data_IF_758551857113
#
_entry.id   IF_758551857113
#
_cell.length_a   1.000
_cell.length_b   1.000
_cell.length_c   1.000
_cell.angle_alpha   90.00
_cell.angle_beta   90.00
_cell.angle_gamma   90.00
#
_symmetry.space_group_name_H-M   'P 1'
#
loop_
_entity.id
_entity.type
_entity.pdbx_description
1 polymer ?
#
# COMPACT_ATOMS: atom_id res chain seq x y z
N UNK A 1 19.41 47.95 57.12
CA UNK A 1 17.48 46.92 56.87
C UNK A 1 17.56 47.59 55.48
N UNK A 2 18.60 46.58 54.43
CA UNK A 2 18.43 46.34 53.00
C UNK A 2 18.98 45.24 52.46
N UNK A 3 19.39 43.81 53.58
CA UNK A 3 19.60 42.95 53.30
C UNK A 3 18.08 42.14 52.87
N UNK A 4 17.06 42.59 53.71
CA UNK A 4 15.61 41.10 53.50
C UNK A 4 14.88 41.82 52.23
N UNK A 5 15.05 42.97 51.73
CA UNK A 5 14.63 43.13 50.37
C UNK A 5 15.12 42.64 49.51
N UNK A 6 16.24 42.35 49.26
CA UNK A 6 17.07 41.77 48.49
C UNK A 6 16.69 40.01 47.88
N UNK A 7 16.33 38.98 49.13
CA UNK A 7 16.01 37.85 49.45
C UNK A 7 14.54 37.84 48.76
N UNK A 8 13.55 38.44 48.60
CA UNK A 8 12.28 38.10 48.19
C UNK A 8 12.13 38.16 46.83
N UNK A 9 13.10 39.21 46.12
CA UNK A 9 13.12 39.48 44.71
C UNK A 9 13.67 38.27 43.75
N UNK A 10 14.77 37.35 44.76
CA UNK A 10 15.17 36.59 44.10
C UNK A 10 14.54 35.23 44.11
N UNK A 11 13.59 35.14 45.16
CA UNK A 11 12.46 34.00 45.36
C UNK A 11 11.61 34.39 44.06
N UNK A 12 11.36 35.00 43.97
CA UNK A 12 9.69 35.55 43.27
C UNK A 12 10.45 35.24 41.79
N UNK A 13 11.56 35.68 41.64
CA UNK A 13 12.31 35.37 40.29
C UNK A 13 12.47 34.00 39.84
N UNK A 14 12.47 33.72 40.61
CA UNK A 14 12.56 31.81 41.05
C UNK A 14 11.30 31.27 40.57
N UNK A 15 10.68 31.53 41.13
CA UNK A 15 9.25 31.07 41.20
C UNK A 15 8.61 31.39 40.20
N UNK A 16 9.07 32.76 39.32
CA UNK A 16 8.53 32.76 37.71
C UNK A 16 9.71 31.98 36.87
N UNK A 17 10.55 31.86 36.87
CA UNK A 17 11.20 30.99 36.15
C UNK A 17 11.03 29.48 36.13
N UNK A 18 10.27 29.07 37.58
CA UNK A 18 9.98 27.54 38.00
C UNK A 18 8.27 27.34 37.08
N UNK A 19 7.49 28.33 37.20
CA UNK A 19 6.12 28.32 36.50
C UNK A 19 6.56 28.38 34.87
N UNK A 20 7.32 29.25 34.39
CA UNK A 20 7.59 29.64 32.97
C UNK A 20 7.82 28.10 32.49
N UNK A 21 8.83 27.47 33.16
CA UNK A 21 9.46 26.12 32.72
C UNK A 21 8.41 25.08 32.90
N UNK A 22 7.77 25.05 33.88
CA UNK A 22 6.59 23.80 34.21
C UNK A 22 5.20 24.00 32.67
N UNK A 23 4.92 25.77 32.88
CA UNK A 23 3.94 25.43 31.87
C UNK A 23 4.61 24.98 30.49
N UNK A 24 6.20 25.96 29.95
CA UNK A 24 6.74 25.04 28.58
C UNK A 24 6.95 23.54 28.07
N UNK A 25 6.76 22.79 29.30
CA UNK A 25 7.02 21.49 29.44
C UNK A 25 5.83 21.14 29.08
N UNK A 26 4.70 21.37 29.81
CA UNK A 26 3.23 20.95 29.47
C UNK A 26 2.77 21.42 27.97
N UNK A 27 3.46 23.09 27.50
CA UNK A 27 2.91 22.79 26.59
C UNK A 27 3.40 22.32 25.52
N UNK A 28 5.30 21.67 25.17
CA UNK A 28 5.38 20.73 24.29
C UNK A 28 5.19 19.34 24.94
N UNK A 29 4.85 19.13 25.85
CA UNK A 29 3.87 17.42 26.02
C UNK A 29 2.71 17.58 25.48
N UNK A 30 2.03 18.39 25.41
CA UNK A 30 0.41 18.48 24.62
C UNK A 30 1.00 18.94 23.13
N UNK A 31 1.75 19.39 22.34
CA UNK A 31 2.42 19.62 21.26
C UNK A 31 2.75 18.13 20.74
N UNK A 32 3.99 17.61 21.57
CA UNK A 32 4.03 16.47 21.12
C UNK A 32 2.93 15.28 20.99
N UNK A 33 2.20 15.25 22.08
CA UNK A 33 1.28 14.14 22.11
C UNK A 33 0.42 14.47 20.91
N UNK A 34 0.26 15.74 20.15
CA UNK A 34 -0.98 16.04 19.19
C UNK A 34 -0.16 15.27 17.77
N UNK A 35 0.75 15.70 18.26
CA UNK A 35 1.55 15.35 16.74
C UNK A 35 2.08 13.19 16.47
N UNK A 36 2.04 12.53 17.77
CA UNK A 36 2.66 11.73 18.06
C UNK A 36 1.39 10.68 18.14
N UNK A 37 0.29 10.65 18.72
CA UNK A 37 -1.10 10.01 19.07
C UNK A 37 -1.74 9.95 17.58
N UNK A 38 -1.97 10.86 16.83
CA UNK A 38 -3.01 10.51 15.84
C UNK A 38 -2.77 9.58 14.61
N UNK A 39 -1.25 9.78 14.40
CA UNK A 39 -0.88 7.95 13.06
C UNK A 39 -1.02 6.38 14.03
N UNK A 40 -1.72 6.82 15.24
CA UNK A 40 -2.08 5.27 16.06
C UNK A 40 -3.40 5.69 16.08
N UNK A 41 -4.19 6.68 16.57
CA UNK A 41 -5.53 6.51 16.78
C UNK A 41 -6.17 6.75 15.78
N UNK A 42 -6.07 7.31 15.23
CA UNK A 42 -6.79 7.87 13.90
C UNK A 42 -7.34 6.75 12.78
N UNK A 43 -6.49 5.76 12.74
CA UNK A 43 -6.14 4.72 11.91
C UNK A 43 -7.69 3.67 12.67
N UNK A 44 -7.85 3.44 13.87
CA UNK A 44 -8.48 2.19 14.64
C UNK A 44 -9.65 3.13 14.33
N UNK A 45 -10.22 4.24 14.44
CA UNK A 45 -11.52 5.04 14.31
C UNK A 45 -11.83 5.48 13.31
N UNK A 46 -11.00 5.72 11.93
CA UNK A 46 -11.26 6.15 10.40
C UNK A 46 -10.39 5.61 9.69
N UNK A 47 -10.27 4.22 9.19
CA UNK A 47 -9.74 3.21 8.61
C UNK A 47 -9.18 4.09 7.11
N UNK A 48 -7.46 3.65 6.45
CA UNK A 48 -7.91 4.53 5.41
C UNK A 48 -7.59 5.24 5.34
N UNK A 49 -7.13 6.38 6.49
CA UNK A 49 -6.71 7.57 5.98
C UNK A 49 -5.82 7.72 5.49
N UNK A 50 -4.60 8.64 5.04
CA UNK A 50 -3.52 8.72 4.79
C UNK A 50 -2.61 9.40 6.09
N UNK A 51 -3.00 9.64 7.23
CA UNK A 51 -2.67 9.89 8.21
C UNK A 51 -1.76 8.62 9.01
N UNK A 52 -1.68 7.68 8.54
CA UNK A 52 -0.85 6.35 8.53
C UNK A 52 -1.89 4.89 8.00
N UNK A 53 -0.71 4.65 6.33
CA UNK A 53 -1.53 3.77 5.69
C UNK A 53 -0.49 3.57 4.80
N UNK A 54 -0.72 2.27 4.27
CA UNK A 54 0.09 1.47 2.71
C UNK A 54 -0.97 1.51 2.09
N UNK A 55 -0.43 1.78 0.51
CA UNK A 55 -0.99 1.80 -0.80
C UNK A 55 -0.49 0.35 -1.53
N UNK A 56 -1.03 -0.45 -2.25
CA UNK A 56 -0.80 -1.52 -3.20
C UNK A 56 -1.65 -0.58 -4.16
N UNK A 57 -0.65 -0.38 -5.16
CA UNK A 57 -0.83 -0.39 -6.54
C UNK A 57 -0.52 -1.28 -7.88
N UNK A 58 -1.46 -1.02 -8.95
CA UNK A 58 -0.69 -2.41 -10.15
C UNK A 58 -0.83 -1.33 -11.14
N UNK A 59 0.43 -1.73 -11.81
CA UNK A 59 0.62 -1.16 -13.34
C UNK A 59 0.15 -1.95 -14.46
N UNK A 60 -1.49 -1.99 -14.52
CA UNK A 60 -1.95 -2.65 -15.77
C UNK A 60 -1.97 -2.62 -17.34
N UNK A 61 -0.57 -1.92 -17.26
CA UNK A 61 -0.17 -2.02 -18.79
C UNK A 61 1.32 -2.72 -18.51
N UNK A 62 2.07 -2.74 -17.46
CA UNK A 62 3.14 -3.87 -17.32
C UNK A 62 3.00 -5.23 -16.02
N UNK A 63 2.03 -4.93 -15.35
CA UNK A 63 2.01 -6.03 -14.58
C UNK A 63 2.65 -5.45 -12.94
N UNK A 64 3.56 -5.07 -13.13
CA UNK A 64 4.66 -4.08 -11.87
C UNK A 64 3.53 -3.48 -10.50
N UNK A 65 3.99 -3.99 -9.56
CA UNK A 65 3.49 -3.90 -8.40
C UNK A 65 4.48 -2.13 -7.74
N UNK A 66 3.41 -1.47 -7.51
CA UNK A 66 3.94 0.05 -6.73
C UNK A 66 3.51 -0.27 -5.17
N UNK A 67 4.46 -0.20 -3.96
CA UNK A 67 4.14 0.03 -2.81
C UNK A 67 4.22 1.48 -2.23
N UNK A 68 3.73 2.24 -1.39
CA UNK A 68 3.87 3.16 -1.14
C UNK A 68 3.11 3.40 0.81
N UNK A 69 3.64 4.01 1.57
CA UNK A 69 3.61 4.43 2.96
C UNK A 69 3.32 5.76 3.29
N UNK A 70 2.59 6.30 3.58
CA UNK A 70 2.12 7.76 4.01
C UNK A 70 1.90 7.78 5.44
N UNK A 71 2.35 8.84 5.69
CA UNK A 71 2.35 9.08 7.23
C UNK A 71 2.30 10.75 7.56
N UNK A 72 1.07 10.93 7.83
CA UNK A 72 0.77 12.90 8.38
C UNK A 72 0.87 13.12 6.58
N UNK A 73 -0.43 12.54 5.95
CA UNK A 73 -0.51 13.08 4.22
C UNK A 73 0.58 13.05 3.49
N UNK A 74 1.66 12.60 4.21
CA UNK A 74 2.71 12.25 3.38
C UNK A 74 3.66 11.08 3.25
N UNK A 75 4.08 11.13 1.87
CA UNK A 75 4.25 9.91 1.26
C UNK A 75 6.04 9.84 1.35
N UNK A 76 6.00 8.74 2.94
CA UNK A 76 7.51 8.51 3.03
C UNK A 76 8.40 7.58 2.56
N UNK A 77 7.87 6.67 1.57
CA UNK A 77 8.48 5.84 1.11
C UNK A 77 7.46 5.43 -0.04
N UNK A 78 7.88 4.85 -1.20
CA UNK A 78 7.58 4.25 -2.31
C UNK A 78 8.92 3.17 -3.19
N UNK A 79 8.21 1.92 -3.41
CA UNK A 79 8.74 0.33 -3.84
C UNK A 79 8.18 0.21 -5.04
N UNK A 80 8.81 -0.07 -6.11
CA UNK A 80 8.64 -0.83 -7.74
C UNK A 80 8.53 -2.01 -7.38
N UNK A 81 8.16 -3.14 -7.74
CA UNK A 81 8.34 -4.64 -7.14
C UNK A 81 7.84 -5.32 -8.87
N UNK A 82 9.02 -6.08 -9.25
CA UNK A 82 8.08 -6.96 -10.17
C UNK A 82 7.47 -7.95 -9.90
N UNK A 83 6.24 -8.40 -10.43
CA UNK A 83 5.39 -9.26 -10.22
C UNK A 83 5.04 -10.01 -11.34
N UNK A 84 4.87 -11.39 -10.57
CA UNK A 84 4.45 -13.10 -11.42
C UNK A 84 4.13 -12.32 -12.82
N UNK A 85 3.32 -11.54 -13.17
CA UNK A 85 3.16 -11.03 -14.69
C UNK A 85 3.59 -10.29 -14.64
N UNK A 86 4.98 -9.14 -14.29
CA UNK A 86 5.82 -8.49 -15.23
C UNK A 86 6.88 -8.95 -15.45
N UNK A 87 7.11 -10.07 -15.20
CA UNK A 87 8.40 -11.31 -15.02
C UNK A 87 8.33 -11.87 -16.51
N UNK A 88 7.12 -12.60 -16.17
CA UNK A 88 6.77 -13.37 -17.63
C UNK A 88 6.51 -12.34 -19.05
N UNK A 89 6.43 -11.29 -18.81
CA UNK A 89 6.16 -10.31 -19.95
C UNK A 89 7.53 -9.59 -20.31
N UNK A 90 8.70 -10.24 -19.40
CA UNK A 90 10.11 -9.80 -19.56
C UNK A 90 10.37 -8.09 -20.04
N UNK A 91 9.44 -7.05 -19.33
CA UNK A 91 9.55 -5.85 -19.63
C UNK A 91 8.87 -5.11 -20.72
N UNK A 92 7.76 -6.02 -21.12
CA UNK A 92 6.88 -5.97 -22.87
C UNK A 92 5.60 -5.29 -21.75
N UNK A 93 5.10 -4.23 -22.85
CA UNK A 93 4.09 -3.30 -22.42
C UNK A 93 2.90 -3.98 -22.85
N UNK A 94 1.66 -4.14 -22.63
CA UNK A 94 0.76 -3.95 -23.05
C UNK A 94 -0.67 -2.70 -23.13
N UNK A 95 -0.43 -2.07 -24.19
CA UNK A 95 -1.68 -1.22 -24.37
C UNK A 95 -2.30 -1.24 -25.22
N UNK A 96 -3.29 -1.48 -24.71
CA UNK A 96 -4.87 -2.04 -25.44
C UNK A 96 -6.25 -1.39 -25.59
N UNK A 97 -6.11 -0.46 -24.44
CA UNK A 97 -6.93 0.46 -23.95
C UNK A 97 -6.38 2.04 -23.54
N UNK A 98 -7.36 2.85 -23.60
CA UNK A 98 -6.87 4.38 -23.32
C UNK A 98 -7.27 4.27 -21.56
N UNK A 99 -6.45 4.14 -20.84
CA UNK A 99 -6.42 3.98 -19.34
C UNK A 99 -5.22 3.96 -18.88
N UNK A 100 -5.20 4.52 -17.42
CA UNK A 100 -3.83 4.89 -17.01
C UNK A 100 -3.16 3.95 -16.41
N UNK A 101 -1.98 3.90 -16.32
CA UNK A 101 -0.87 2.51 -16.13
C UNK A 101 -1.71 2.00 -14.61
N UNK A 102 -0.93 3.05 -13.70
CA UNK A 102 -1.13 2.74 -12.29
C UNK A 102 -2.49 2.66 -12.07
N UNK A 103 -3.10 2.09 -10.63
CA UNK A 103 -4.10 1.40 -10.51
C UNK A 103 -4.31 1.23 -8.87
N UNK A 104 -5.48 1.81 -7.92
CA UNK A 104 -4.81 1.39 -6.78
C UNK A 104 -6.13 0.12 -6.29
N UNK A 105 -5.09 -1.07 -5.91
CA UNK A 105 -5.65 -2.30 -5.91
C UNK A 105 -6.02 -2.52 -3.94
N UNK A 106 -5.10 -1.99 -3.31
CA UNK A 106 -5.30 -2.57 -2.07
C UNK A 106 -5.17 -0.75 -0.97
N UNK A 107 -5.95 -0.79 -0.05
CA UNK A 107 -5.69 0.47 1.20
C UNK A 107 -5.65 -0.34 2.49
N UNK A 108 -4.40 -0.66 2.95
CA UNK A 108 -3.96 -0.86 4.65
C UNK A 108 -3.70 -0.24 5.60
N UNK A 109 -3.96 0.26 7.07
CA UNK A 109 -4.20 0.91 7.69
C UNK A 109 -3.45 -0.10 8.62
N UNK A 110 -3.05 0.41 10.30
CA UNK A 110 -2.15 -0.52 11.06
C UNK A 110 -3.32 -1.17 11.94
N UNK A 111 -3.23 -2.30 12.00
CA UNK A 111 -4.19 -3.30 12.25
C UNK A 111 -5.09 -3.94 11.82
N UNK A 112 -5.37 -3.09 10.06
CA UNK A 112 -6.41 -3.96 9.63
C UNK A 112 -6.29 -4.81 8.42
N UNK A 113 -6.91 -5.73 7.96
CA UNK A 113 -6.30 -6.62 6.83
C UNK A 113 -7.18 -6.80 6.03
N UNK A 114 -8.28 -5.72 6.02
CA UNK A 114 -9.25 -5.79 4.82
C UNK A 114 -8.81 -4.15 4.26
N UNK A 115 -9.14 -3.82 3.06
CA UNK A 115 -9.27 -2.89 2.27
C UNK A 115 -10.58 -2.80 1.36
N UNK A 116 -10.96 -1.33 1.33
CA UNK A 116 -12.07 -1.13 0.27
C UNK A 116 -11.76 -1.66 -1.19
N UNK A 117 -12.97 -2.02 -1.96
CA UNK A 117 -13.10 -2.67 -2.81
C UNK A 117 -13.02 -2.21 -4.11
N UNK A 118 -11.65 -2.16 -4.45
CA UNK A 118 -11.68 -1.33 -6.07
C UNK A 118 -11.51 -1.66 -6.82
N UNK A 119 -11.74 -1.20 -8.37
CA UNK A 119 -11.89 -1.60 -9.47
C UNK A 119 -10.96 -2.85 -9.63
N UNK A 120 -9.10 -2.40 -9.54
CA UNK A 120 -9.09 -3.85 -9.37
C UNK A 120 -8.10 -5.02 -8.34
N UNK A 121 -9.11 -4.73 -7.24
CA UNK A 121 -8.97 -5.08 -5.91
C UNK A 121 -8.44 -6.41 -5.97
N UNK A 122 -8.46 -7.56 -6.99
CA UNK A 122 -8.54 -8.85 -7.03
C UNK A 122 -6.89 -8.90 -8.09
N UNK A 123 -6.46 -7.98 -8.55
CA UNK A 123 -5.18 -8.15 -8.81
C UNK A 123 -4.07 -8.81 -8.56
N UNK A 124 -3.76 -8.35 -7.47
CA UNK A 124 -2.17 -9.42 -6.66
C UNK A 124 -2.77 -10.60 -6.44
N UNK A 125 -3.78 -10.90 -6.15
CA UNK A 125 -4.46 -12.40 -5.94
C UNK A 125 -4.36 -13.19 -7.15
N UNK A 126 -4.89 -12.49 -8.46
CA UNK A 126 -4.59 -12.93 -9.57
C UNK A 126 -3.01 -13.17 -9.96
N UNK A 127 -2.26 -12.44 -9.95
CA UNK A 127 -0.90 -12.60 -10.20
C UNK A 127 -0.21 -13.55 -9.49
N UNK A 128 -0.92 -14.02 -8.06
CA UNK A 128 -0.26 -15.48 -7.68
C UNK A 128 -0.98 -16.65 -7.80
N UNK A 129 -2.36 -16.08 -8.13
CA UNK A 129 -3.10 -17.34 -9.22
C UNK A 129 -2.29 -17.90 -10.09
N UNK A 130 -1.64 -17.51 -10.93
CA UNK A 130 -1.31 -17.16 -12.41
C UNK A 130 0.19 -17.91 -12.13
N UNK A 131 0.83 -17.65 -11.29
CA UNK A 131 1.94 -18.04 -10.90
C UNK A 131 1.84 -19.66 -10.38
N UNK A 132 0.52 -19.84 -9.47
CA UNK A 132 0.48 -21.05 -9.65
C UNK A 132 0.17 -21.67 -10.56
N UNK A 133 -0.96 -21.61 -10.95
CA UNK A 133 -1.28 -21.89 -12.60
C UNK A 133 0.61 -22.60 -13.52
N UNK A 134 1.11 -21.49 -13.44
CA UNK A 134 2.12 -21.54 -14.17
C UNK A 134 3.09 -23.22 -13.70
N UNK A 135 3.16 -23.10 -12.38
CA UNK A 135 3.78 -24.21 -11.61
C UNK A 135 3.04 -25.76 -12.06
N UNK A 136 1.32 -25.28 -11.57
CA UNK A 136 0.71 -27.30 -11.97
C UNK A 136 0.84 -27.39 -13.88
N UNK A 137 0.35 -26.41 -14.41
CA UNK A 137 0.63 -26.69 -15.79
C UNK A 137 1.81 -27.08 -16.58
N UNK A 138 2.95 -27.05 -15.44
CA UNK A 138 4.66 -26.92 -15.90
C UNK A 138 4.63 -26.01 -17.23
N UNK A 139 4.04 -24.71 -17.30
CA UNK A 139 3.70 -23.90 -18.36
C UNK A 139 5.45 -23.26 -18.89
N UNK A 140 5.70 -23.55 -20.20
CA UNK A 140 7.34 -23.19 -20.59
C UNK A 140 7.13 -21.23 -20.88
N UNK A 141 8.01 -20.89 -20.93
CA UNK A 141 8.25 -19.54 -21.16
C UNK A 141 7.15 -19.01 -22.10
N UNK A 142 7.18 -18.76 -23.27
CA UNK A 142 5.72 -18.69 -24.16
C UNK A 142 4.57 -18.68 -23.83
N UNK A 143 4.02 -19.79 -22.72
CA UNK A 143 2.71 -19.82 -22.51
C UNK A 143 3.08 -18.52 -21.43
N UNK A 144 3.89 -18.61 -20.56
CA UNK A 144 3.69 -17.90 -19.39
C UNK A 144 3.54 -16.42 -19.82
N UNK A 145 4.22 -15.76 -20.68
CA UNK A 145 4.35 -14.55 -21.59
C UNK A 145 2.42 -14.29 -22.12
N UNK A 146 2.29 -15.46 -22.52
CA UNK A 146 0.63 -15.48 -23.46
C UNK A 146 0.18 -15.15 -22.25
N UNK A 147 -0.29 -15.82 -21.55
CA UNK A 147 -1.26 -15.61 -20.60
C UNK A 147 -1.08 -14.27 -19.52
N UNK A 148 0.14 -13.95 -19.07
CA UNK A 148 0.11 -12.76 -18.26
C UNK A 148 -0.23 -11.50 -19.55
N UNK A 149 0.21 -11.67 -20.87
CA UNK A 149 -0.37 -11.13 -21.70
C UNK A 149 -1.85 -10.52 -21.79
N UNK A 150 -2.46 -12.02 -21.30
CA UNK A 150 -3.99 -12.21 -22.16
C UNK A 150 -5.17 -11.57 -20.53
N UNK A 151 -4.04 -11.46 -19.39
CA UNK A 151 -4.69 -10.85 -17.88
C UNK A 151 -4.66 -9.31 -18.34
N UNK A 152 -3.26 -8.70 -18.74
CA UNK A 152 -3.15 -7.46 -18.62
C UNK A 152 -4.72 -6.74 -20.05
N UNK A 153 -4.59 -7.72 -21.02
CA UNK A 153 -5.31 -7.50 -21.88
C UNK A 153 -7.06 -7.14 -21.27
N UNK A 154 -7.56 -8.35 -20.77
CA UNK A 154 -8.45 -8.62 -20.36
C UNK A 154 -8.96 -7.63 -18.97
N UNK A 155 -8.11 -7.21 -18.14
CA UNK A 155 -8.21 -5.32 -17.55
C UNK A 155 -8.22 -4.16 -17.51
N UNK A 156 -7.68 -3.93 -19.22
CA UNK A 156 -7.70 -2.91 -19.70
C UNK A 156 -8.89 -2.98 -20.19
N UNK A 157 -9.52 -4.02 -21.31
CA UNK A 157 -11.19 -4.12 -22.09
C UNK A 157 -11.89 -4.12 -21.15
N UNK A 158 -12.07 -4.64 -20.01
CA UNK A 158 -13.06 -4.74 -19.03
C UNK A 158 -12.99 -3.61 -18.01
N UNK A 159 -11.89 -3.36 -17.75
CA UNK A 159 -11.38 -2.08 -16.68
C UNK A 159 -12.17 -2.77 -15.26
N UNK A 160 -11.46 -3.72 -14.89
CA UNK A 160 -12.11 -4.18 -14.12
C UNK A 160 -11.11 -6.02 -14.09
N UNK A 161 -10.87 -6.76 -12.48
CA UNK A 161 -10.14 -7.21 -12.54
C UNK A 161 -11.35 -9.12 -12.82
N UNK A 162 -12.70 -8.96 -12.57
CA UNK A 162 -12.99 -10.25 -12.41
C UNK A 162 -13.09 -10.69 -13.52
N UNK A 163 -13.04 -10.87 -15.00
CA UNK A 163 -13.08 -11.13 -16.05
C UNK A 163 -11.68 -12.25 -15.97
N UNK A 164 -10.60 -12.24 -15.46
CA UNK A 164 -9.16 -12.90 -15.43
C UNK A 164 -9.52 -14.17 -14.03
N UNK A 165 -10.48 -13.95 -13.80
CA UNK A 165 -10.89 -15.31 -12.50
C UNK A 165 -11.47 -16.37 -13.34
N UNK A 166 -12.17 -16.16 -14.35
CA UNK A 166 -12.83 -17.00 -14.89
C UNK A 166 -11.88 -17.35 -16.22
N UNK A 167 -11.02 -16.61 -16.69
CA UNK A 167 -9.97 -16.62 -17.44
C UNK A 167 -8.58 -18.24 -17.02
N UNK A 168 -8.50 -17.33 -15.57
CA UNK A 168 -7.19 -18.29 -15.15
C UNK A 168 -7.84 -19.59 -14.99
N UNK A 169 -9.24 -19.60 -14.54
CA UNK A 169 -9.97 -21.28 -14.45
C UNK A 169 -9.55 -21.85 -15.69
N UNK A 170 -10.30 -21.64 -16.99
CA UNK A 170 -10.19 -22.31 -17.90
C UNK A 170 -8.43 -22.55 -18.20
N UNK A 171 -7.87 -21.91 -18.13
CA UNK A 171 -6.25 -21.91 -18.78
C UNK A 171 -5.63 -23.26 -17.74
N UNK A 172 -6.68 -23.49 -16.53
CA UNK A 172 -5.93 -24.45 -15.25
C UNK A 172 -6.76 -25.62 -15.81
N UNK A 173 -7.85 -25.84 -16.23
CA UNK A 173 -8.71 -26.79 -16.80
C UNK A 173 -7.98 -27.58 -17.77
N UNK A 174 -7.89 -26.59 -18.94
CA UNK A 174 -6.89 -27.05 -20.77
C UNK A 174 -5.79 -27.93 -20.02
N UNK A 175 -4.82 -26.69 -19.41
CA UNK A 175 -3.24 -27.77 -19.01
C UNK A 175 -3.36 -28.52 -18.52
N UNK A 176 -4.16 -28.88 -17.28
CA UNK A 176 -4.17 -29.90 -16.88
C UNK A 176 -4.57 -31.41 -17.49
N UNK A 177 -5.62 -31.31 -18.69
CA UNK A 177 -5.80 -31.95 -19.45
C UNK A 177 -4.95 -32.59 -20.59
N UNK A 178 -3.90 -31.82 -21.06
CA UNK A 178 -3.17 -32.02 -22.16
C UNK A 178 -1.99 -32.62 -20.97
N UNK A 179 -1.88 -32.44 -19.78
CA UNK A 179 -0.93 -33.06 -18.95
C UNK A 179 -1.12 -34.76 -19.08
N UNK A 180 -2.16 -35.01 -19.08
CA UNK A 180 -3.04 -36.45 -18.70
C UNK A 180 -2.75 -37.12 -20.02
N UNK A 181 -2.54 -36.69 -20.77
CA UNK A 181 -2.42 -37.35 -22.38
C UNK A 181 -0.99 -37.61 -23.13
N UNK A 182 -0.18 -37.30 -22.12
CA UNK A 182 1.67 -37.36 -22.28
C UNK A 182 2.12 -38.33 -21.27
#
# INVERSE_FOLDING_TARGET
MTETESGLDVLEEERKRLITSKRLCTVLGVVLAAVLLPPVIVPMAKPWTEINCRHQDINIKTGRARYSRYLWFVKISEEVRDTPISVALEGKVIDVADIKPWHRVNTFSPGLRHSPHYRFHGAFAQARKMEMTFELIDANSEERCEIAESILKLWQAEGRYFPVDDYLQTVFEEGMNLSEQE
#
